data_IF_756826180940
#
_entry.id   IF_756826180940
#
_cell.length_a   1.000
_cell.length_b   1.000
_cell.length_c   1.000
_cell.angle_alpha   90.00
_cell.angle_beta   90.00
_cell.angle_gamma   90.00
#
_symmetry.space_group_name_H-M   'P 1'
#
loop_
_entity.id
_entity.type
_entity.pdbx_description
1 polymer ?
#
# COMPACT_ATOMS: atom_id res chain seq x y z
N UNK A 1 5.86 12.05 28.05
CA UNK A 1 5.82 12.73 29.23
C UNK A 1 5.84 14.66 28.41
N UNK A 2 4.94 15.62 28.87
CA UNK A 2 4.66 16.55 28.75
C UNK A 2 5.18 17.84 28.93
N UNK A 3 5.68 18.61 27.85
CA UNK A 3 6.87 19.41 28.36
C UNK A 3 6.12 21.32 28.07
N UNK A 4 6.83 21.87 28.23
CA UNK A 4 6.45 23.46 28.64
C UNK A 4 6.35 23.90 26.82
N UNK A 5 7.01 23.40 25.70
CA UNK A 5 6.15 23.43 24.70
C UNK A 5 5.40 23.09 23.79
N UNK A 6 4.85 21.72 24.62
CA UNK A 6 3.30 21.20 23.65
C UNK A 6 2.12 21.88 24.01
N UNK A 7 1.75 22.73 24.97
CA UNK A 7 0.61 23.67 25.22
C UNK A 7 0.79 24.54 24.14
N UNK A 8 2.06 25.44 23.54
CA UNK A 8 2.37 25.85 22.53
C UNK A 8 2.33 25.20 21.24
N UNK A 9 2.95 24.08 20.88
CA UNK A 9 2.55 23.09 19.98
C UNK A 9 1.18 23.39 19.37
N UNK A 10 0.51 22.38 20.24
CA UNK A 10 -0.84 22.43 20.31
C UNK A 10 -1.91 23.66 19.41
N UNK A 11 -1.36 24.67 19.84
CA UNK A 11 -2.26 25.79 19.63
C UNK A 11 -1.80 26.46 18.37
N UNK A 12 -0.48 26.33 17.87
CA UNK A 12 0.39 26.44 16.76
C UNK A 12 -0.82 25.46 15.84
N UNK A 13 -0.64 24.00 16.24
CA UNK A 13 -1.70 23.16 15.32
C UNK A 13 -3.17 23.32 15.22
N UNK A 14 -3.51 23.94 15.65
CA UNK A 14 -4.99 24.28 15.60
C UNK A 14 -5.38 25.33 14.24
N UNK A 15 -4.67 25.54 13.70
CA UNK A 15 -4.43 26.53 12.39
C UNK A 15 -3.95 25.29 11.24
N UNK A 16 -3.84 24.55 11.67
CA UNK A 16 -2.93 23.48 10.36
C UNK A 16 -3.70 22.74 10.05
N UNK A 17 -3.26 22.43 8.38
CA UNK A 17 -4.42 20.94 7.66
C UNK A 17 -3.22 20.46 6.83
N UNK A 18 -3.81 19.41 7.80
CA UNK A 18 -3.28 18.26 6.69
C UNK A 18 -3.52 17.46 5.57
N UNK A 19 -3.47 17.10 4.71
CA UNK A 19 -3.94 16.68 3.38
C UNK A 19 -3.10 15.42 3.41
N UNK A 20 -3.82 13.93 3.19
CA UNK A 20 -2.64 12.99 3.19
C UNK A 20 -3.45 12.09 2.07
N UNK A 21 -2.94 10.92 1.60
CA UNK A 21 -3.68 9.80 1.27
C UNK A 21 -4.44 9.24 2.07
N UNK A 22 -5.65 8.87 1.85
CA UNK A 22 -6.26 8.10 2.32
C UNK A 22 -6.13 6.80 2.82
N UNK A 23 -5.69 6.47 4.29
CA UNK A 23 -5.53 5.30 4.44
C UNK A 23 -6.72 3.92 4.13
N UNK A 24 -6.87 2.77 3.67
CA UNK A 24 -7.70 2.35 3.48
C UNK A 24 -8.01 1.53 4.85
N UNK A 25 -9.08 1.29 5.49
CA UNK A 25 -9.71 0.88 6.52
C UNK A 25 -10.28 -0.45 7.00
N UNK A 26 -10.46 -1.13 5.64
CA UNK A 26 -10.62 -2.08 5.49
C UNK A 26 -10.60 -3.10 6.29
N UNK A 27 -11.33 -4.73 6.60
CA UNK A 27 -10.68 -5.50 7.30
C UNK A 27 -9.73 -6.65 6.30
N UNK A 28 -9.80 -6.82 5.15
CA UNK A 28 -8.78 -6.96 4.62
C UNK A 28 -7.49 -6.29 3.96
N UNK A 29 -7.60 -4.88 4.55
CA UNK A 29 -6.04 -3.96 4.59
C UNK A 29 -5.46 -4.36 5.87
N UNK A 30 -6.34 -4.52 7.05
CA UNK A 30 -5.83 -4.56 8.33
C UNK A 30 -5.02 -5.69 8.10
N UNK A 31 -5.72 -7.23 7.47
CA UNK A 31 -5.01 -8.47 7.42
C UNK A 31 -3.59 -8.60 6.93
N UNK A 32 -3.79 -7.58 5.34
CA UNK A 32 -3.04 -7.80 4.84
C UNK A 32 -1.88 -6.74 5.64
N UNK A 33 -1.79 -5.51 6.38
CA UNK A 33 -1.07 -4.94 7.30
C UNK A 33 -0.08 -5.85 8.13
N UNK A 34 -1.28 -6.52 8.97
CA UNK A 34 -0.35 -7.67 10.07
C UNK A 34 0.36 -8.35 9.07
N UNK A 35 0.07 -9.25 7.86
CA UNK A 35 0.57 -9.95 7.49
C UNK A 35 2.36 -9.40 6.78
N UNK A 36 2.16 -8.13 6.88
CA UNK A 36 3.55 -7.45 6.01
C UNK A 36 4.46 -6.62 7.60
N UNK A 37 3.68 -6.55 8.54
CA UNK A 37 4.74 -6.60 9.65
C UNK A 37 5.49 -7.55 9.93
N UNK A 38 4.22 -9.13 10.06
CA UNK A 38 5.46 -10.36 10.60
C UNK A 38 6.20 -10.54 9.59
N UNK A 39 5.79 -10.22 8.29
CA UNK A 39 7.30 -10.99 7.30
C UNK A 39 8.28 -9.89 7.66
N UNK A 40 8.26 -8.71 7.69
CA UNK A 40 9.56 -7.62 7.93
C UNK A 40 9.94 -7.80 9.06
N UNK A 41 9.22 -7.97 10.12
CA UNK A 41 9.77 -8.84 11.37
C UNK A 41 11.18 -9.99 11.17
N UNK A 42 10.43 -11.16 10.35
CA UNK A 42 10.86 -12.35 10.15
C UNK A 42 12.51 -12.37 9.02
N UNK A 43 11.94 -11.55 8.47
CA UNK A 43 12.97 -12.02 7.16
C UNK A 43 13.61 -10.54 6.99
N UNK A 44 13.53 -9.55 7.18
CA UNK A 44 14.36 -8.43 7.26
C UNK A 44 14.60 -7.89 8.82
N UNK A 45 14.39 -8.30 9.54
CA UNK A 45 14.92 -7.63 11.20
C UNK A 45 14.22 -6.48 11.32
N UNK A 46 12.61 -6.01 11.01
CA UNK A 46 12.44 -4.70 11.09
C UNK A 46 11.16 -4.77 11.83
N UNK A 47 11.07 -4.37 13.01
CA UNK A 47 10.08 -4.41 13.62
C UNK A 47 9.26 -2.71 13.60
N UNK A 48 8.29 -2.33 13.43
CA UNK A 48 7.17 -1.39 13.40
C UNK A 48 7.21 -1.09 15.00
N UNK A 49 7.38 0.03 14.89
CA UNK A 49 7.30 1.01 15.73
C UNK A 49 5.73 1.13 16.24
N UNK A 50 5.46 1.95 17.98
CA UNK A 50 4.32 1.78 18.20
C UNK A 50 3.43 2.96 17.34
N UNK A 51 2.45 3.10 16.73
CA UNK A 51 1.75 3.93 16.09
C UNK A 51 2.36 4.04 14.43
N UNK A 52 3.15 3.52 14.28
CA UNK A 52 3.66 2.90 12.92
C UNK A 52 2.81 1.94 11.94
N UNK A 53 2.45 2.96 11.16
CA UNK A 53 1.15 2.27 10.10
C UNK A 53 2.36 1.64 8.82
N UNK A 54 1.96 0.74 8.11
CA UNK A 54 2.29 0.27 6.60
C UNK A 54 2.34 1.23 6.04
N UNK A 55 3.33 1.40 4.92
CA UNK A 55 3.41 2.91 4.09
C UNK A 55 2.34 2.27 3.26
N UNK A 56 1.61 3.06 2.44
CA UNK A 56 0.90 3.08 1.28
C UNK A 56 1.27 2.00 -0.40
N UNK A 57 2.34 3.16 -0.11
CA UNK A 57 3.19 2.45 -0.93
C UNK A 57 3.41 1.00 -1.07
N UNK A 58 3.74 0.53 0.13
CA UNK A 58 3.79 -1.32 -0.07
C UNK A 58 2.09 -1.78 -0.19
N UNK A 59 1.12 -1.25 0.29
CA UNK A 59 0.27 -1.84 -0.44
C UNK A 59 -0.14 -1.63 -2.03
N UNK A 60 0.34 -0.44 -2.82
CA UNK A 60 0.39 0.47 -3.91
C UNK A 60 1.05 -1.13 -4.96
N UNK A 61 2.40 -1.61 -4.02
CA UNK A 61 3.17 -2.78 -4.84
C UNK A 61 2.44 -4.10 -4.92
N UNK A 62 2.27 -4.10 -3.72
CA UNK A 62 1.16 -5.81 -3.46
C UNK A 62 0.01 -5.44 -4.66
N UNK A 63 -0.87 -4.81 -4.73
CA UNK A 63 -1.74 -4.70 -5.76
C UNK A 63 -1.34 -4.41 -7.05
N UNK A 64 -0.32 -3.75 -7.34
CA UNK A 64 0.51 -3.70 -9.02
C UNK A 64 0.90 -5.23 -9.56
N UNK A 65 1.80 -5.89 -7.88
CA UNK A 65 1.87 -7.14 -8.65
C UNK A 65 0.07 -7.99 -8.79
N UNK A 66 -0.62 -7.97 -8.01
CA UNK A 66 -1.93 -8.63 -7.81
C UNK A 66 -2.34 -8.43 -9.48
N UNK A 67 -2.34 -6.84 -10.18
CA UNK A 67 -2.70 -6.50 -11.13
C UNK A 67 -2.08 -7.40 -12.30
N UNK A 68 -0.67 -7.00 -12.31
CA UNK A 68 0.02 -7.63 -13.67
C UNK A 68 -0.32 -9.42 -13.55
N UNK A 69 -0.33 -9.87 -12.31
CA UNK A 69 -0.92 -11.42 -12.59
C UNK A 69 -1.97 -11.89 -12.96
N UNK A 70 -3.06 -10.45 -13.17
CA UNK A 70 -4.16 -10.58 -14.11
C UNK A 70 -4.27 -10.78 -14.99
N UNK A 71 -3.32 -9.34 -15.24
CA UNK A 71 -2.91 -8.91 -17.13
C UNK A 71 -2.56 -10.33 -17.18
N UNK A 72 -1.55 -10.86 -16.74
CA UNK A 72 -0.25 -12.16 -16.98
C UNK A 72 -1.39 -13.52 -17.83
N UNK A 73 -2.24 -13.84 -16.99
CA UNK A 73 -3.17 -15.09 -17.20
C UNK A 73 -4.30 -14.43 -18.19
N UNK A 74 -4.55 -13.29 -18.76
CA UNK A 74 -5.77 -13.16 -19.40
C UNK A 74 -4.71 -13.30 -20.74
N UNK A 75 -3.42 -12.92 -20.67
CA UNK A 75 -2.32 -12.84 -22.23
C UNK A 75 -2.13 -14.11 -22.63
N UNK A 76 -2.09 -15.17 -21.24
CA UNK A 76 -1.86 -16.38 -21.60
C UNK A 76 -3.21 -17.50 -21.86
N UNK A 77 -4.16 -16.80 -21.33
CA UNK A 77 -5.67 -17.71 -21.95
C UNK A 77 -5.88 -16.96 -23.28
N UNK A 78 -5.33 -16.25 -23.68
CA UNK A 78 -5.80 -15.71 -25.59
C UNK A 78 -4.31 -16.18 -26.09
N UNK A 79 -3.65 -16.66 -25.61
CA UNK A 79 -2.67 -17.31 -26.33
C UNK A 79 -1.25 -16.30 -26.87
N UNK A 80 -1.39 -15.44 -26.04
CA UNK A 80 -0.34 -14.59 -26.33
C UNK A 80 0.71 -14.85 -25.56
N UNK A 81 2.16 -13.95 -25.95
CA UNK A 81 3.43 -14.00 -25.47
C UNK A 81 3.96 -13.20 -24.04
N UNK A 82 3.92 -13.67 -23.35
CA UNK A 82 4.51 -13.70 -22.13
C UNK A 82 5.11 -12.21 -21.71
N UNK A 83 6.07 -12.42 -23.30
CA UNK A 83 7.63 -11.43 -23.15
C UNK A 83 7.09 -9.81 -23.65
N UNK A 84 5.71 -10.07 -24.51
CA UNK A 84 4.93 -8.86 -25.20
C UNK A 84 4.67 -7.96 -23.84
N UNK A 85 5.26 -7.58 -22.92
CA UNK A 85 5.18 -6.21 -21.99
C UNK A 85 4.11 -5.05 -22.33
N UNK A 86 4.19 -4.70 -23.36
CA UNK A 86 2.85 -3.83 -24.00
C UNK A 86 1.79 -3.98 -24.47
N UNK A 87 1.42 -5.60 -24.71
CA UNK A 87 0.66 -6.43 -24.79
C UNK A 87 -0.34 -6.37 -23.34
N UNK A 88 0.77 -7.24 -22.04
CA UNK A 88 -0.01 -7.20 -21.02
C UNK A 88 -0.03 -5.74 -20.21
N UNK A 89 0.21 -4.57 -20.34
CA UNK A 89 0.35 -3.32 -19.91
C UNK A 89 -0.95 -2.93 -20.44
N UNK A 90 -1.18 -2.81 -21.73
CA UNK A 90 -2.56 -2.75 -21.96
C UNK A 90 -3.66 -2.91 -21.38
N UNK A 91 -3.45 -4.88 -21.06
CA UNK A 91 -4.71 -4.64 -20.18
C UNK A 91 -4.74 -4.80 -18.53
N UNK A 92 -3.72 -3.75 -18.05
CA UNK A 92 -3.99 -3.37 -16.94
C UNK A 92 -4.40 -1.55 -16.90
N UNK A 93 -4.30 -1.28 -17.92
CA UNK A 93 -4.94 0.07 -18.29
C UNK A 93 -6.59 0.13 -17.97
N UNK A 94 -7.19 1.22 -17.69
CA UNK A 94 -8.28 1.55 -18.00
C UNK A 94 -9.10 0.56 -16.73
N UNK A 95 -8.67 -0.52 -15.97
CA UNK A 95 -9.26 -1.50 -15.01
C UNK A 95 -9.43 -1.10 -13.81
N UNK A 96 -10.71 -1.59 -13.28
CA UNK A 96 -11.00 -1.08 -12.02
C UNK A 96 -11.06 -2.82 -11.25
N UNK A 97 -10.26 -3.03 -9.80
CA UNK A 97 -10.06 -4.07 -9.51
C UNK A 97 -10.31 -4.12 -8.38
N UNK A 98 -10.48 -5.31 -6.80
CA UNK A 98 -10.70 -4.57 -5.46
C UNK A 98 -8.92 -5.44 -5.10
N UNK A 99 -8.14 -4.85 -4.73
CA UNK A 99 -7.03 -4.53 -4.24
C UNK A 99 -7.06 -4.97 -2.69
#
# INVERSE_FOLDING_TARGET
>A
MEDKHDAKARKAYEALLRVSLLQPTSPAFNTFAEKVRNLAQQDYNYTFGEGEEVNFFVGAFYDGVYLLGMALNETLTQGGDIRNGGAITKKMWNRDFLG
#
